data_IF_296274877214
#
_entry.id   IF_296274877214
#
_cell.length_a   1.000
_cell.length_b   1.000
_cell.length_c   1.000
_cell.angle_alpha   90.00
_cell.angle_beta   90.00
_cell.angle_gamma   90.00
#
_symmetry.space_group_name_H-M   'P 1'
#
loop_
_entity.id
_entity.type
_entity.pdbx_description
1 polymer ?
#
# COMPACT_ATOMS: atom_id res chain seq x y z
N UNK A 1 -0.77 -0.61 32.66
CA UNK A 1 -0.12 -1.56 32.13
C UNK A 1 0.22 -1.65 30.56
N UNK A 2 -1.25 -1.20 29.68
CA UNK A 2 -0.99 -0.71 28.05
C UNK A 2 0.06 0.09 27.72
N UNK A 3 0.13 1.27 28.45
CA UNK A 3 1.35 2.68 28.08
C UNK A 3 2.32 2.13 27.69
N UNK A 4 2.93 0.85 28.84
CA UNK A 4 3.99 0.19 28.63
C UNK A 4 4.62 -0.53 27.03
N UNK A 5 3.15 -0.65 26.46
CA UNK A 5 3.33 -1.62 24.93
C UNK A 5 3.67 -0.71 24.09
N UNK A 6 2.53 0.32 23.79
CA UNK A 6 2.98 1.36 22.93
C UNK A 6 4.28 2.00 22.84
N UNK A 7 4.78 2.51 24.31
CA UNK A 7 6.41 2.78 23.92
C UNK A 7 7.40 1.80 24.01
N UNK A 8 7.17 0.53 24.09
CA UNK A 8 7.98 -0.76 23.28
C UNK A 8 7.93 -0.71 21.90
N UNK A 9 6.66 -0.52 21.46
CA UNK A 9 6.41 -0.33 20.08
C UNK A 9 7.48 1.02 19.37
N UNK A 10 6.93 1.87 19.89
CA UNK A 10 7.90 3.15 19.31
C UNK A 10 9.57 2.92 19.30
N UNK A 11 9.78 2.08 20.48
CA UNK A 11 11.39 2.00 20.48
C UNK A 11 11.91 0.62 19.28
N UNK A 12 10.92 -0.47 19.37
CA UNK A 12 11.42 -1.22 18.56
C UNK A 12 10.59 -0.30 16.81
N UNK A 13 10.06 0.55 16.59
CA UNK A 13 9.97 0.84 15.23
C UNK A 13 11.14 1.85 15.11
N UNK A 14 11.96 2.45 16.10
CA UNK A 14 13.18 3.61 15.89
C UNK A 14 13.90 2.59 15.80
N UNK A 15 14.32 1.56 16.45
CA UNK A 15 15.60 0.49 16.39
C UNK A 15 15.27 -0.06 14.73
N UNK A 16 14.06 -0.49 14.23
CA UNK A 16 14.03 -1.21 12.82
C UNK A 16 14.21 0.19 11.94
N UNK A 17 13.92 1.22 11.88
CA UNK A 17 14.58 2.58 11.23
C UNK A 17 15.34 2.80 10.95
N UNK A 18 16.44 2.78 12.33
CA UNK A 18 17.81 2.70 12.20
C UNK A 18 18.44 1.92 11.71
N UNK A 19 18.12 0.86 11.61
CA UNK A 19 19.00 -0.45 10.79
C UNK A 19 18.55 -0.63 9.32
N UNK A 20 17.02 -0.12 8.72
CA UNK A 20 16.91 0.26 7.79
C UNK A 20 17.83 1.03 7.29
N UNK A 21 18.00 2.43 7.69
CA UNK A 21 18.53 3.44 7.68
C UNK A 21 20.28 3.15 7.17
N UNK A 22 20.47 2.19 8.29
CA UNK A 22 21.76 1.24 8.13
C UNK A 22 22.76 1.11 6.70
N UNK A 23 21.32 -0.28 6.12
CA UNK A 23 21.38 -1.00 5.52
C UNK A 23 21.38 -0.46 4.01
N UNK A 24 20.96 0.68 3.95
CA UNK A 24 21.01 1.24 2.48
C UNK A 24 21.84 1.51 2.46
N UNK A 25 22.39 1.59 1.36
CA UNK A 25 24.18 1.91 0.36
C UNK A 25 24.18 3.90 -0.09
N UNK A 26 23.35 4.20 0.53
CA UNK A 26 23.44 5.98 0.65
C UNK A 26 22.94 6.72 1.72
N UNK A 27 23.76 7.42 2.28
CA UNK A 27 23.26 8.17 3.48
C UNK A 27 22.36 9.06 2.95
N UNK A 28 21.00 9.60 3.48
CA UNK A 28 20.20 11.09 3.04
C UNK A 28 21.09 11.99 3.58
N UNK A 29 22.05 12.71 3.37
CA UNK A 29 21.77 14.53 3.30
C UNK A 29 21.51 14.80 1.81
N UNK A 30 20.65 15.87 1.78
CA UNK A 30 20.10 16.65 0.94
C UNK A 30 18.96 16.18 -0.24
N UNK A 31 17.97 16.08 -0.27
CA UNK A 31 16.78 16.33 -1.32
C UNK A 31 17.91 16.19 -2.77
N UNK A 32 17.94 15.33 -3.50
CA UNK A 32 18.23 15.86 -5.15
C UNK A 32 17.29 15.19 -5.40
N UNK A 33 15.97 15.29 -5.96
CA UNK A 33 14.88 15.93 -6.76
C UNK A 33 14.98 15.28 -8.17
N UNK A 34 13.89 15.22 -8.86
CA UNK A 34 13.87 15.02 -10.20
C UNK A 34 14.88 15.64 -11.05
N UNK A 35 15.38 16.47 -11.10
CA UNK A 35 16.54 17.47 -11.52
C UNK A 35 18.05 16.25 -11.86
N UNK A 36 17.92 14.88 -10.92
CA UNK A 36 19.22 14.21 -10.96
C UNK A 36 18.95 13.03 -12.23
N UNK A 37 17.77 12.53 -12.15
CA UNK A 37 17.33 11.94 -13.01
C UNK A 37 16.82 11.95 -14.58
N UNK A 38 16.73 13.57 -14.39
CA UNK A 38 16.61 14.86 -15.89
C UNK A 38 17.81 14.67 -16.23
N UNK A 39 19.17 15.29 -15.32
CA UNK A 39 20.29 15.63 -15.86
C UNK A 39 20.85 14.51 -16.44
N UNK A 40 20.16 13.03 -15.86
CA UNK A 40 21.42 11.52 -16.54
C UNK A 40 20.30 11.42 -18.12
N UNK A 41 19.23 12.05 -18.02
CA UNK A 41 18.19 11.47 -19.25
C UNK A 41 19.00 12.41 -20.21
N UNK A 42 19.25 13.97 -19.64
CA UNK A 42 19.78 14.88 -20.50
C UNK A 42 20.73 14.79 -21.28
N UNK A 43 22.18 14.82 -20.37
CA UNK A 43 23.17 13.85 -21.11
C UNK A 43 23.51 12.88 -21.51
N UNK A 44 22.37 11.73 -21.11
CA UNK A 44 22.54 10.74 -22.33
C UNK A 44 22.02 10.92 -23.62
N UNK A 45 21.42 11.87 -23.85
CA UNK A 45 21.07 12.61 -25.26
C UNK A 45 21.83 13.77 -26.16
N UNK A 46 22.25 14.22 -24.96
CA UNK A 46 23.58 15.14 -25.41
C UNK A 46 24.98 14.26 -26.05
N UNK A 47 25.08 13.30 -25.38
CA UNK A 47 25.99 12.14 -25.81
C UNK A 47 26.07 11.59 -26.46
N UNK A 48 24.51 11.49 -27.80
CA UNK A 48 24.30 10.57 -28.38
C UNK A 48 24.77 11.83 -30.32
N UNK A 49 24.71 12.99 -29.43
CA UNK A 49 24.77 14.23 -30.75
C UNK A 49 26.12 14.84 -30.93
N UNK A 50 27.05 14.50 -29.70
CA UNK A 50 28.37 15.05 -29.99
C UNK A 50 29.69 14.64 -30.54
N UNK A 51 29.97 14.85 -31.53
CA UNK A 51 31.01 14.01 -32.24
C UNK A 51 32.79 14.30 -31.66
N UNK A 52 32.39 15.24 -30.80
CA UNK A 52 33.53 15.90 -29.60
C UNK A 52 34.10 15.09 -28.59
N UNK A 53 32.68 14.77 -28.34
CA UNK A 53 32.95 13.52 -26.91
C UNK A 53 33.11 12.64 -27.11
N UNK A 54 32.78 11.88 -28.53
CA UNK A 54 33.24 11.19 -29.25
C UNK A 54 35.29 11.04 -29.07
N UNK A 55 35.55 11.94 -29.86
CA UNK A 55 37.53 12.20 -29.75
C UNK A 55 37.44 12.17 -28.54
N UNK A 56 37.30 12.90 -27.52
CA UNK A 56 37.64 12.24 -26.08
C UNK A 56 37.74 11.09 -25.65
N UNK A 57 36.64 10.43 -26.15
CA UNK A 57 36.61 8.97 -25.35
C UNK A 57 37.70 8.09 -26.32
N UNK A 58 38.12 8.40 -27.77
CA UNK A 58 38.39 7.56 -28.19
C UNK A 58 40.69 8.25 -28.09
N UNK A 59 40.51 9.15 -27.77
CA UNK A 59 41.92 9.88 -26.87
C UNK A 59 41.99 9.33 -25.90
N UNK A 60 40.96 9.44 -24.87
CA UNK A 60 41.45 8.32 -23.75
C UNK A 60 41.60 6.99 -23.51
N UNK A 61 41.16 6.34 -24.78
CA UNK A 61 41.70 5.28 -25.37
C UNK A 61 42.74 4.48 -25.47
N UNK A 62 43.42 5.38 -26.57
CA UNK A 62 45.20 5.61 -26.87
C UNK A 62 44.62 5.03 -28.52
N UNK A 63 43.79 4.57 -29.13
CA UNK A 63 43.98 4.10 -30.59
C UNK A 63 43.22 5.18 -31.16
N UNK A 64 44.32 4.98 -31.95
CA UNK A 64 44.16 6.28 -33.47
C UNK A 64 43.12 5.83 -34.74
N UNK A 65 42.74 6.19 -35.91
CA UNK A 65 41.66 5.87 -36.71
C UNK A 65 42.04 5.48 -37.83
N UNK A 66 41.93 4.23 -37.99
CA UNK A 66 42.35 3.63 -39.02
C UNK A 66 41.14 3.38 -39.43
N UNK A 67 40.78 3.54 -40.43
CA UNK A 67 39.70 3.30 -41.49
C UNK A 67 39.51 2.24 -41.74
N UNK A 68 37.91 1.56 -41.86
CA UNK A 68 37.21 0.57 -42.33
C UNK A 68 37.19 -0.77 -41.39
N UNK A 69 35.90 -1.23 -40.57
CA UNK A 69 35.66 -2.10 -40.42
C UNK A 69 33.79 -2.32 -40.72
N UNK A 70 33.94 -2.07 -41.50
CA UNK A 70 32.10 -2.68 -42.18
C UNK A 70 32.02 -4.27 -41.36
N UNK A 71 31.67 -4.09 -40.13
CA UNK A 71 31.11 -5.69 -39.55
C UNK A 71 30.26 -5.20 -38.22
N UNK A 72 29.04 -5.42 -38.04
CA UNK A 72 28.24 -5.12 -37.02
C UNK A 72 27.79 -6.77 -37.02
N UNK A 73 28.95 -7.56 -36.79
CA UNK A 73 28.83 -8.94 -36.00
C UNK A 73 27.96 -8.46 -34.88
N UNK A 74 27.23 -9.55 -34.72
CA UNK A 74 26.44 -9.61 -33.39
C UNK A 74 26.59 -9.46 -32.04
N UNK A 75 26.61 -7.96 -31.61
CA UNK A 75 27.17 -7.98 -29.95
C UNK A 75 25.83 -8.76 -29.11
N UNK A 76 26.96 -9.42 -29.13
CA UNK A 76 26.22 -10.50 -27.79
C UNK A 76 25.67 -10.03 -26.72
N UNK A 77 24.52 -9.68 -26.22
CA UNK A 77 24.03 -8.81 -25.43
C UNK A 77 23.91 -9.97 -23.92
N UNK A 78 23.37 -11.14 -24.35
CA UNK A 78 23.56 -12.63 -23.47
C UNK A 78 24.44 -12.73 -22.41
N UNK A 79 24.88 -12.06 -21.83
CA UNK A 79 26.35 -12.82 -20.52
C UNK A 79 26.81 -11.18 -19.85
N UNK A 80 26.70 -9.63 -19.91
CA UNK A 80 27.59 -9.15 -18.81
C UNK A 80 26.00 -8.56 -18.26
N UNK A 81 26.37 -9.40 -17.05
CA UNK A 81 25.65 -8.85 -15.89
C UNK A 81 26.85 -8.47 -14.61
N UNK A 82 26.53 -6.98 -14.55
CA UNK A 82 27.25 -6.44 -13.50
C UNK A 82 27.09 -6.56 -11.81
N UNK A 83 27.38 -7.85 -11.11
CA UNK A 83 26.97 -8.86 -10.00
C UNK A 83 26.72 -7.27 -8.93
N UNK A 84 27.31 -6.54 -9.22
CA UNK A 84 27.18 -4.93 -8.26
C UNK A 84 25.56 -4.17 -7.97
N UNK A 85 25.08 -4.69 -9.40
CA UNK A 85 24.07 -3.77 -10.46
C UNK A 85 22.94 -4.85 -10.01
N UNK A 86 23.12 -6.31 -9.82
CA UNK A 86 22.41 -7.12 -9.80
C UNK A 86 21.87 -7.18 -8.39
N UNK A 87 22.78 -6.77 -7.22
CA UNK A 87 23.14 -6.92 -5.97
C UNK A 87 21.98 -5.51 -5.56
N UNK A 88 22.70 -4.68 -5.68
CA UNK A 88 21.80 -3.64 -6.04
C UNK A 88 20.21 -3.19 -6.48
N UNK A 89 19.97 -4.36 -7.40
CA UNK A 89 18.53 -4.14 -7.81
C UNK A 89 17.59 -5.23 -6.68
N UNK A 90 18.19 -6.65 -6.15
CA UNK A 90 17.89 -6.84 -5.49
C UNK A 90 17.40 -6.25 -4.19
N UNK A 91 18.69 -5.31 -3.64
CA UNK A 91 18.57 -4.69 -2.33
C UNK A 91 17.28 -3.54 -2.50
N UNK A 92 17.68 -3.11 -3.39
CA UNK A 92 16.33 -1.94 -3.97
C UNK A 92 14.83 -2.44 -3.77
N UNK A 93 14.78 -3.78 -4.44
CA UNK A 93 13.49 -4.65 -5.16
C UNK A 93 13.23 -4.65 -3.18
N UNK A 94 13.95 -5.37 -2.62
CA UNK A 94 13.09 -5.56 -1.08
C UNK A 94 13.01 -4.67 0.02
N UNK A 95 13.98 -3.68 -0.43
CA UNK A 95 13.23 -1.90 0.56
C UNK A 95 12.59 -1.83 0.40
N UNK A 96 12.43 -1.64 -1.09
CA UNK A 96 11.27 -1.02 -1.49
C UNK A 96 9.85 -2.08 -1.48
N UNK A 97 9.36 -3.12 -0.99
CA UNK A 97 8.90 -4.24 -0.82
C UNK A 97 8.31 -4.17 1.07
N UNK A 98 9.57 -3.15 1.58
CA UNK A 98 9.19 -3.85 2.77
C UNK A 98 8.38 -2.16 3.22
N UNK A 99 9.22 -0.90 2.72
CA UNK A 99 8.62 0.34 2.68
C UNK A 99 7.11 0.27 2.02
N UNK A 100 6.53 -0.42 0.95
CA UNK A 100 5.21 -0.41 0.76
C UNK A 100 4.40 -1.26 2.18
N UNK A 101 5.07 -2.75 2.53
CA UNK A 101 4.51 -3.20 3.97
C UNK A 101 3.78 -2.40 4.42
N UNK A 102 5.13 -1.63 5.31
CA UNK A 102 5.37 -0.54 6.54
C UNK A 102 4.14 0.75 6.31
N UNK A 103 4.18 1.06 4.50
CA UNK A 103 3.42 2.01 4.46
C UNK A 103 1.58 1.74 4.71
N UNK A 104 1.43 0.21 4.43
CA UNK A 104 -0.12 -0.63 4.41
C UNK A 104 -0.22 -0.71 5.89
N UNK A 105 1.19 -0.92 7.01
CA UNK A 105 0.51 -1.42 8.44
C UNK A 105 0.31 0.24 8.62
N UNK A 106 1.03 1.63 8.76
CA UNK A 106 0.73 2.47 9.11
C UNK A 106 -0.76 3.05 8.67
N UNK A 107 -1.43 3.07 7.42
CA UNK A 107 -2.65 2.97 6.93
C UNK A 107 -4.08 2.71 7.34
N UNK A 108 -3.68 1.57 8.19
CA UNK A 108 -4.43 0.82 8.98
C UNK A 108 -4.46 0.95 10.53
N UNK A 109 -3.48 1.71 11.24
CA UNK A 109 -3.28 2.47 12.22
C UNK A 109 -4.36 3.54 11.79
N UNK A 110 -4.03 4.21 11.01
CA UNK A 110 -4.38 5.71 10.91
C UNK A 110 -6.26 5.07 10.96
N UNK A 111 -6.59 4.17 10.12
CA UNK A 111 -8.20 3.48 10.28
C UNK A 111 -8.86 4.19 11.66
N UNK A 112 -7.79 4.05 13.05
CA UNK A 112 -8.77 4.45 14.29
C UNK A 112 -8.18 6.00 14.84
N UNK A 113 -7.39 6.43 13.94
CA UNK A 113 -6.68 7.96 14.39
C UNK A 113 -8.27 8.39 14.29
N UNK A 114 -8.23 9.86 15.59
CA UNK A 114 -9.46 10.46 15.54
C UNK A 114 -11.37 9.57 15.53
N UNK A 115 -10.81 8.29 15.63
CA UNK A 115 -12.32 7.21 15.69
C UNK A 115 -12.72 6.89 16.95
N UNK A 116 -13.65 6.55 17.11
CA UNK A 116 -14.10 5.75 17.96
C UNK A 116 -13.59 4.12 17.90
N UNK A 117 -12.78 3.79 19.21
CA UNK A 117 -12.65 1.95 19.21
C UNK A 117 -14.02 1.40 19.57
N UNK A 118 -15.11 1.95 19.95
CA UNK A 118 -16.52 0.85 19.40
C UNK A 118 -16.07 0.46 21.29
N UNK A 119 -17.60 -0.58 21.62
CA UNK A 119 -17.85 -0.98 23.01
C UNK A 119 -16.42 -1.78 23.15
N UNK A 120 -15.74 -1.41 24.69
CA UNK A 120 -14.85 -1.86 25.59
C UNK A 120 -13.35 -2.02 24.57
N UNK A 121 -13.40 -1.35 23.40
CA UNK A 121 -12.31 -1.68 22.18
C UNK A 121 -12.02 -2.87 21.94
N UNK A 122 -13.24 -3.44 22.07
CA UNK A 122 -13.44 -5.53 22.19
C UNK A 122 -13.64 -5.71 20.76
N UNK A 123 -13.91 -4.35 19.90
CA UNK A 123 -13.69 -4.71 17.75
C UNK A 123 -12.13 -4.45 17.27
N UNK A 124 -11.24 -3.32 18.06
CA UNK A 124 -10.17 -2.86 17.84
C UNK A 124 -9.41 -4.38 17.63
N UNK A 125 -9.13 -5.41 17.60
CA UNK A 125 -8.46 -7.00 16.82
C UNK A 125 -9.02 -7.07 15.27
N UNK A 126 -9.83 -6.29 15.01
CA UNK A 126 -10.51 -6.67 13.82
C UNK A 126 -10.31 -5.40 12.56
N UNK A 127 -9.70 -4.51 13.30
CA UNK A 127 -9.30 -3.56 12.83
C UNK A 127 -8.74 -3.68 11.22
N UNK A 128 -9.74 -3.46 10.29
CA UNK A 128 -8.88 -3.28 8.41
C UNK A 128 -9.70 -4.82 7.97
N UNK A 129 -9.62 -5.91 9.11
CA UNK A 129 -10.37 -7.12 8.35
C UNK A 129 -11.73 -6.98 7.61
N UNK A 130 -11.72 -7.70 6.64
CA UNK A 130 -12.68 -8.26 6.05
C UNK A 130 -13.63 -9.34 6.15
N UNK A 131 -14.35 -9.14 6.18
CA UNK A 131 -15.44 -10.28 5.94
C UNK A 131 -16.77 -10.59 4.61
N UNK A 132 -16.41 -11.26 3.94
CA UNK A 132 -17.53 -11.47 2.80
C UNK A 132 -18.29 -13.19 2.52
N UNK A 133 -19.33 -12.52 2.27
CA UNK A 133 -20.75 -13.70 2.31
C UNK A 133 -21.35 -13.44 1.25
N UNK A 134 -21.91 -14.21 0.18
CA UNK A 134 -23.04 -14.44 -0.66
C UNK A 134 -23.90 -14.59 0.11
N UNK A 135 -24.84 -13.38 -0.22
CA UNK A 135 -26.55 -13.39 0.07
C UNK A 135 -27.61 -12.83 -1.16
N UNK A 136 -29.07 -13.59 -1.48
CA UNK A 136 -29.66 -13.22 -2.27
C UNK A 136 -28.85 -12.75 -3.34
N UNK A 137 -27.69 -13.37 -4.22
CA UNK A 137 -27.30 -13.46 -5.02
C UNK A 137 -26.23 -12.41 -5.61
N UNK A 138 -25.55 -11.16 -4.29
CA UNK A 138 -24.95 -10.38 -4.25
C UNK A 138 -23.49 -11.22 -3.11
N UNK A 139 -22.54 -10.47 -3.62
CA UNK A 139 -21.08 -10.61 -2.68
C UNK A 139 -20.92 -9.23 -1.58
N UNK A 140 -21.75 -9.41 -0.32
CA UNK A 140 -21.00 -8.17 0.29
C UNK A 140 -19.86 -8.58 1.09
N UNK A 141 -19.30 -7.81 1.09
CA UNK A 141 -17.49 -7.26 1.69
C UNK A 141 -18.13 -6.85 2.70
N UNK A 142 -17.59 -6.75 4.20
CA UNK A 142 -17.54 -5.69 5.33
C UNK A 142 -16.23 -5.71 6.04
N UNK A 143 -15.39 -4.10 5.62
CA UNK A 143 -13.98 -4.12 6.71
C UNK A 143 -14.26 -3.63 7.26
N UNK A 144 -14.23 -3.65 8.19
CA UNK A 144 -14.29 -3.17 9.61
C UNK A 144 -13.28 -2.12 9.98
N UNK A 145 -14.04 -0.75 10.54
CA UNK A 145 -13.32 0.76 10.08
C UNK A 145 -12.77 1.06 9.15
N UNK A 146 -13.37 0.49 8.12
CA UNK A 146 -13.06 1.09 6.53
C UNK A 146 -14.06 0.91 5.70
N UNK A 147 -14.49 0.14 4.89
CA UNK A 147 -15.42 0.25 3.86
C UNK A 147 -16.35 -0.77 3.76
N UNK A 148 -17.73 -0.81 3.40
CA UNK A 148 -18.20 -2.41 2.75
C UNK A 148 -19.07 -1.72 1.49
N UNK A 149 -19.11 -3.32 1.15
CA UNK A 149 -19.22 -3.20 -0.70
C UNK A 149 -20.10 -4.51 -0.50
N UNK A 150 -21.19 -3.67 -1.74
CA UNK A 150 -21.95 -5.15 -2.41
C UNK A 150 -21.21 -5.39 -3.65
N UNK A 151 -20.37 -6.21 -4.38
CA UNK A 151 -20.02 -6.83 -5.19
C UNK A 151 -19.01 -5.63 -5.62
N UNK A 152 -19.26 -4.87 -6.44
CA UNK A 152 -18.20 -3.33 -6.95
C UNK A 152 -18.97 -2.34 -6.41
N UNK A 153 -20.16 -2.01 -5.95
CA UNK A 153 -20.91 -1.25 -5.54
C UNK A 153 -20.83 -0.54 -4.14
N UNK A 154 -20.23 0.44 -3.66
CA UNK A 154 -19.68 0.92 -2.14
C UNK A 154 -20.82 1.15 -1.87
N UNK A 155 -20.70 0.71 -0.22
CA UNK A 155 -22.10 0.92 0.57
C UNK A 155 -21.57 1.81 1.55
N UNK A 156 -20.88 2.05 1.77
CA UNK A 156 -20.23 3.09 2.46
C UNK A 156 -18.68 3.35 3.30
N UNK A 157 -18.05 4.23 4.07
CA UNK A 157 -17.06 4.09 4.94
C UNK A 157 -17.70 4.07 6.18
N UNK A 158 -16.55 3.38 7.04
CA UNK A 158 -16.56 3.85 8.77
C UNK A 158 -16.78 5.33 9.18
N UNK A 159 -17.84 5.58 9.52
CA UNK A 159 -18.19 6.56 10.35
C UNK A 159 -18.06 6.95 11.76
N UNK A 160 -18.60 5.89 12.35
CA UNK A 160 -19.13 5.73 13.75
C UNK A 160 -19.59 4.46 14.05
N UNK A 161 -19.67 4.80 15.70
CA UNK A 161 -20.28 3.63 16.36
C UNK A 161 -21.72 4.67 16.90
N UNK A 162 -23.05 3.25 16.69
CA UNK A 162 -24.03 3.82 17.22
C UNK A 162 -25.00 2.87 17.89
N UNK A 163 -25.11 2.95 19.07
CA UNK A 163 -25.48 1.57 20.26
C UNK A 163 -25.35 0.25 19.89
N UNK A 164 -23.91 0.56 19.89
CA UNK A 164 -23.19 -0.89 19.29
C UNK A 164 -23.00 -1.54 18.09
N UNK A 165 -24.19 -0.74 16.64
CA UNK A 165 -23.93 -0.58 15.81
C UNK A 165 -22.89 -0.28 14.89
N UNK A 166 -21.82 -0.66 13.88
CA UNK A 166 -21.12 -0.09 13.29
C UNK A 166 -22.04 0.66 12.32
N UNK A 167 -22.05 2.40 12.13
CA UNK A 167 -22.84 3.03 10.96
C UNK A 167 -21.22 3.44 9.41
N UNK A 168 -21.79 2.43 8.65
CA UNK A 168 -21.11 3.04 7.22
C UNK A 168 -22.40 3.79 6.43
N UNK A 169 -21.62 4.93 5.97
CA UNK A 169 -22.17 6.38 5.58
C UNK A 169 -21.37 6.74 4.06
N UNK A 170 -22.46 7.72 3.24
CA UNK A 170 -21.26 8.02 2.13
C UNK A 170 -20.89 7.40 1.28
N UNK A 171 -21.33 6.26 0.97
CA UNK A 171 -21.57 4.97 -0.33
C UNK A 171 -21.63 5.88 -1.47
N UNK A 172 -21.91 4.83 -2.43
CA UNK A 172 -22.09 5.03 -3.97
C UNK A 172 -23.27 5.02 -4.23
N UNK A 173 -23.82 6.84 -5.11
CA UNK A 173 -24.93 7.16 -5.27
C UNK A 173 -26.25 6.40 -5.53
N UNK A 174 -27.21 6.22 -4.85
CA UNK A 174 -28.48 5.84 -5.47
C UNK A 174 -29.42 6.21 -6.26
N UNK A 175 -29.94 5.86 -7.29
CA UNK A 175 -30.18 6.48 -8.43
C UNK A 175 -31.96 6.52 -7.89
N UNK A 176 -32.28 7.98 -7.78
CA UNK A 176 -33.55 8.11 -6.96
C UNK A 176 -33.63 7.75 -5.38
N UNK A 177 -32.23 8.19 -4.94
CA UNK A 177 -32.14 7.84 -3.76
C UNK A 177 -30.98 8.42 -2.59
N UNK A 178 -30.98 8.30 -1.05
CA UNK A 178 -30.13 8.71 -0.55
C UNK A 178 -28.19 8.20 -1.22
N UNK A 179 -27.08 8.76 -0.98
CA UNK A 179 -25.80 8.03 -0.99
C UNK A 179 -26.59 6.51 0.04
N UNK A 180 -25.82 5.32 -0.96
CA UNK A 180 -25.73 4.06 0.19
C UNK A 180 -24.93 4.46 1.86
N UNK A 181 -25.61 3.49 2.71
CA UNK A 181 -25.37 3.42 3.76
C UNK A 181 -25.70 1.83 4.77
N UNK A 182 -24.71 1.40 5.22
CA UNK A 182 -25.47 0.18 6.16
C UNK A 182 -24.46 0.43 7.49
N UNK A 183 -25.80 -0.22 8.53
CA UNK A 183 -25.94 -0.32 9.60
C UNK A 183 -25.26 -2.02 9.41
N UNK A 184 -24.30 -1.86 10.35
CA UNK A 184 -23.99 -3.12 10.82
C UNK A 184 -23.31 -3.43 12.14
N UNK A 185 -24.81 -4.71 12.87
CA UNK A 185 -25.13 -5.20 13.88
C UNK A 185 -24.42 -6.06 14.51
N UNK A 186 -23.70 -6.66 15.77
CA UNK A 186 -22.79 -7.46 15.70
C UNK A 186 -23.85 -8.77 17.02
N UNK A 187 -23.31 -9.99 16.88
CA UNK A 187 -23.92 -10.99 17.75
C UNK A 187 -22.92 -11.65 18.05
N UNK A 188 -22.42 -11.96 19.50
CA UNK A 188 -21.50 -13.01 20.16
C UNK A 188 -21.79 -14.76 19.63
N UNK A 189 -20.83 -15.22 19.16
CA UNK A 189 -20.83 -16.59 18.10
C UNK A 189 -18.93 -16.28 18.71
N UNK A 190 -18.86 -17.70 18.65
CA UNK A 190 -17.26 -18.08 18.52
C UNK A 190 -16.24 -18.14 17.37
N UNK A 191 -17.05 -17.68 16.38
CA UNK A 191 -16.75 -17.32 14.65
C UNK A 191 -17.20 -16.40 14.04
N UNK A 192 -16.29 -15.52 13.38
CA UNK A 192 -16.56 -14.42 12.56
C UNK A 192 -17.24 -15.13 11.25
N UNK A 193 -18.36 -14.54 11.47
CA UNK A 193 -19.42 -14.47 9.64
C UNK A 193 -20.29 -13.55 9.86
N UNK A 194 -20.63 -13.11 9.05
CA UNK A 194 -21.70 -12.15 8.42
C UNK A 194 -23.11 -13.06 8.55
N UNK A 195 -23.82 -12.66 9.07
CA UNK A 195 -24.79 -13.56 9.12
C UNK A 195 -26.54 -13.76 8.18
N UNK A 196 -27.09 -11.78 8.60
CA UNK A 196 -27.78 -11.88 7.33
C UNK A 196 -27.54 -10.33 6.34
N UNK A 197 -27.62 -9.90 5.77
CA UNK A 197 -28.14 -8.62 4.69
C UNK A 197 -29.08 -8.30 4.37
N UNK A 198 -29.90 -7.27 4.89
CA UNK A 198 -31.52 -6.82 4.12
C UNK A 198 -31.19 -5.35 4.00
N UNK A 199 -32.17 -4.94 2.66
CA UNK A 199 -32.56 -3.72 2.33
C UNK A 199 -33.34 -3.07 2.63
N UNK A 200 -33.86 -2.94 4.16
CA UNK A 200 -35.36 -2.55 4.79
C UNK A 200 -35.88 -1.25 3.78
N UNK A 201 -34.90 -0.29 3.49
CA UNK A 201 -35.36 1.02 2.90
C UNK A 201 -34.45 1.26 1.59
N UNK A 202 -34.82 2.00 0.35
CA UNK A 202 -33.82 1.96 -0.69
C UNK A 202 -32.81 2.40 -0.57
N UNK A 203 -30.96 1.81 -1.34
CA UNK A 203 -30.23 2.01 -0.36
C UNK A 203 -30.14 2.21 1.16
N UNK A 204 -30.33 1.37 1.62
CA UNK A 204 -29.46 1.80 3.11
C UNK A 204 -30.02 0.26 3.42
N UNK A 205 -29.01 -0.71 4.25
CA UNK A 205 -28.63 -1.20 4.04
C UNK A 205 -28.66 -1.70 5.82
N UNK A 206 -28.91 -2.84 6.34
CA UNK A 206 -29.16 -3.61 7.78
C UNK A 206 -28.25 -5.01 7.61
N UNK A 207 -27.30 -5.06 8.38
CA UNK A 207 -26.70 -6.20 8.07
C UNK A 207 -26.59 -6.86 9.69
N UNK A 208 -26.09 -8.16 10.15
CA UNK A 208 -25.43 -8.58 11.08
C UNK A 208 -24.62 -9.74 10.91
N UNK A 209 -23.83 -9.36 11.85
CA UNK A 209 -22.14 -10.33 11.81
C UNK A 209 -22.21 -10.56 13.30
N UNK A 210 -21.96 -12.08 13.02
CA UNK A 210 -21.60 -12.71 14.22
C UNK A 210 -19.87 -12.42 14.61
N UNK A 211 -19.47 -12.24 15.68
CA UNK A 211 -17.88 -12.49 16.11
C UNK A 211 -17.87 -12.71 17.85
N UNK A 212 -16.58 -13.41 18.10
CA UNK A 212 -16.14 -13.40 19.47
C UNK A 212 -16.16 -11.88 19.79
N UNK A 213 -15.46 -10.93 18.94
CA UNK A 213 -15.72 -9.52 19.79
C UNK A 213 -16.74 -8.83 20.36
N UNK A 214 -18.16 -9.53 20.47
CA UNK A 214 -19.11 -9.13 20.55
C UNK A 214 -19.75 -10.05 21.82
N UNK A 215 -18.83 -11.35 22.34
CA UNK A 215 -18.93 -11.51 23.37
C UNK A 215 -18.72 -10.59 24.75
N UNK A 216 -19.47 -10.90 25.92
CA UNK A 216 -18.73 -10.41 27.22
C UNK A 216 -18.24 -11.79 28.33
#
# INVERSE_FOLDING_TARGET
LALNSAKEREVKLAGALAELKASLPFQPDQASSEALVKIIWDLSNELKNSRALAELVWKARGLEPDTTVSFLEEIDTTSFSLPEATEANTKFRETSARKRQLRDEIKEMDLLDGKDPGPDSAFVSLLGECFERKVTGFTYKFCLYKDAKQDTTNLGKFEKWDNGAMLFTNGQSCWNGPKRSLKLEFECAPDDEIVSVEEPETCKYAAVMKTPAACR
#
